data_IF_341076224883
#
_entry.id   IF_341076224883
#
_cell.length_a   1.000
_cell.length_b   1.000
_cell.length_c   1.000
_cell.angle_alpha   90.00
_cell.angle_beta   90.00
_cell.angle_gamma   90.00
#
_symmetry.space_group_name_H-M   'P 1'
#
loop_
_entity.id
_entity.type
_entity.pdbx_description
1 polymer ?
#
# COMPACT_ATOMS: atom_id res chain seq x y z
N UNK A 1 7.05 11.72 11.79
CA UNK A 1 6.84 11.80 10.69
C UNK A 1 6.40 10.71 9.74
N UNK A 2 5.43 11.45 9.04
CA UNK A 2 4.22 10.70 8.15
C UNK A 2 4.97 10.08 6.87
N UNK A 3 4.73 8.39 7.22
CA UNK A 3 5.47 7.95 6.58
C UNK A 3 4.74 7.73 5.08
N UNK A 4 5.23 6.83 4.23
CA UNK A 4 4.70 6.60 2.73
C UNK A 4 5.14 8.05 1.94
N UNK A 5 6.28 8.64 2.11
CA UNK A 5 6.64 10.05 1.35
C UNK A 5 8.01 9.52 0.56
N UNK A 6 8.12 8.60 0.54
CA UNK A 6 10.20 8.36 0.07
C UNK A 6 10.05 8.60 -1.16
N UNK A 7 9.09 8.45 -1.78
CA UNK A 7 8.33 8.48 -3.73
C UNK A 7 9.10 9.98 -3.83
N UNK A 8 8.64 10.87 -2.98
CA UNK A 8 9.23 12.42 -3.28
C UNK A 8 10.49 12.76 -3.43
N UNK A 9 11.51 11.99 -2.32
CA UNK A 9 12.75 11.90 -2.86
C UNK A 9 12.83 11.21 -4.01
N UNK A 10 13.01 10.38 -4.02
CA UNK A 10 13.07 10.07 -5.79
C UNK A 10 12.72 10.93 -6.65
N UNK A 11 11.24 11.19 -7.07
CA UNK A 11 10.84 12.53 -7.79
C UNK A 11 12.02 13.25 -7.63
N UNK A 12 12.37 13.79 -6.95
CA UNK A 12 13.29 15.54 -6.53
C UNK A 12 14.86 14.91 -7.36
N UNK A 13 15.08 13.37 -6.43
CA UNK A 13 16.44 13.01 -7.12
C UNK A 13 16.68 12.85 -8.66
N UNK A 14 15.42 12.35 -9.58
CA UNK A 14 15.56 11.35 -10.63
C UNK A 14 14.20 12.17 -11.47
N UNK A 15 14.22 13.28 -11.79
CA UNK A 15 12.92 13.84 -12.01
C UNK A 15 12.81 13.82 -13.48
N UNK A 16 13.73 13.18 -14.48
CA UNK A 16 13.38 12.94 -15.71
C UNK A 16 13.05 11.26 -15.71
N UNK A 17 12.95 10.97 -14.71
CA UNK A 17 12.72 9.22 -14.61
C UNK A 17 11.50 8.52 -13.89
N UNK A 18 10.61 7.62 -14.84
CA UNK A 18 9.68 6.80 -14.29
C UNK A 18 9.53 6.17 -13.21
N UNK A 19 9.16 6.71 -12.08
CA UNK A 19 9.11 5.73 -10.58
C UNK A 19 8.36 4.42 -10.31
N UNK A 20 8.50 3.32 -10.22
CA UNK A 20 7.51 2.04 -10.05
C UNK A 20 7.84 2.19 -8.39
N UNK A 21 7.04 1.76 -7.79
CA UNK A 21 6.60 1.40 -6.32
C UNK A 21 6.32 -0.23 -6.24
N UNK A 22 7.50 -0.82 -6.35
CA UNK A 22 6.88 -2.14 -6.51
C UNK A 22 6.54 -2.82 -5.24
N UNK A 23 6.95 -2.14 -4.18
CA UNK A 23 5.97 -2.51 -2.60
C UNK A 23 5.98 -1.36 -2.26
N UNK A 24 4.36 -1.45 -1.45
CA UNK A 24 4.43 -0.66 -0.10
C UNK A 24 3.35 -1.43 0.77
N UNK A 25 3.36 -0.94 2.05
CA UNK A 25 2.72 -1.90 3.39
C UNK A 25 2.64 -0.95 4.43
N UNK A 26 1.43 -0.77 5.66
CA UNK A 26 1.81 -0.58 6.56
C UNK A 26 2.25 -1.41 7.60
N UNK A 27 3.65 -1.74 8.28
CA UNK A 27 3.70 -2.49 8.97
C UNK A 27 3.11 -1.96 10.75
N UNK A 28 2.92 -0.51 10.73
CA UNK A 28 2.35 -0.92 12.61
C UNK A 28 1.22 -2.22 13.03
N UNK A 29 1.36 -2.60 13.90
CA UNK A 29 0.36 -4.18 14.52
C UNK A 29 -1.03 -2.82 15.24
N UNK A 30 -0.70 -1.74 15.67
CA UNK A 30 -1.46 -1.00 16.01
C UNK A 30 -2.66 -0.46 14.86
N UNK A 31 -2.49 -0.43 14.23
CA UNK A 31 -3.72 -0.17 13.24
C UNK A 31 -4.35 -1.28 12.55
N UNK A 32 -5.42 -1.23 12.77
CA UNK A 32 -6.77 -2.20 12.33
C UNK A 32 -6.66 -2.51 10.66
N UNK A 33 -7.31 -3.47 9.90
CA UNK A 33 -7.03 -4.10 8.77
C UNK A 33 -7.88 -3.25 7.49
N UNK A 34 -9.32 -2.21 8.45
CA UNK A 34 -9.91 -1.95 7.52
C UNK A 34 -9.28 0.15 7.30
N UNK A 35 -8.44 -0.02 8.66
CA UNK A 35 -8.26 1.19 8.51
C UNK A 35 -7.10 1.45 7.11
N UNK A 36 -6.17 0.22 7.38
CA UNK A 36 -4.94 -0.28 6.70
C UNK A 36 -5.41 -0.19 5.45
N UNK A 37 -6.83 -0.69 5.02
CA UNK A 37 -7.36 -0.86 3.82
C UNK A 37 -7.33 0.57 2.87
N UNK A 38 -8.49 1.20 3.94
CA UNK A 38 -8.57 2.90 3.26
C UNK A 38 -6.91 3.90 3.37
N UNK A 39 -6.19 3.70 4.31
CA UNK A 39 -4.84 4.60 3.94
C UNK A 39 -4.19 3.85 2.81
N UNK A 40 -3.87 2.90 2.44
CA UNK A 40 -4.03 2.14 1.27
C UNK A 40 -4.71 2.21 -0.18
N UNK A 41 -5.71 2.79 0.13
CA UNK A 41 -6.86 3.51 -1.35
C UNK A 41 -6.45 4.96 -1.39
N UNK A 42 -6.21 5.49 -0.42
CA UNK A 42 -5.42 7.14 -0.08
C UNK A 42 -4.77 7.27 -0.96
N UNK A 43 -3.46 6.23 -0.40
CA UNK A 43 -2.11 6.10 -1.14
C UNK A 43 -2.07 6.61 -2.59
N UNK A 44 -3.10 5.17 -3.12
CA UNK A 44 -3.31 5.38 -4.65
C UNK A 44 -3.64 6.40 -4.99
N UNK A 45 -4.60 6.89 -4.60
CA UNK A 45 -4.93 8.28 -5.23
C UNK A 45 -4.11 9.01 -4.92
N UNK A 46 -3.54 9.50 -4.27
CA UNK A 46 -2.34 10.78 -3.98
C UNK A 46 -1.39 10.51 -5.30
N UNK A 47 -1.18 8.89 -5.51
CA UNK A 47 -0.31 9.14 -6.62
C UNK A 47 -0.73 9.03 -7.90
N UNK A 48 -2.21 8.24 -8.15
CA UNK A 48 -2.32 8.27 -9.33
C UNK A 48 -2.40 9.67 -10.24
N UNK A 49 -2.57 10.29 -9.51
CA UNK A 49 -1.91 11.57 -10.19
C UNK A 49 -0.67 12.69 -10.17
N UNK A 50 0.20 11.90 -9.62
CA UNK A 50 1.56 12.18 -9.18
C UNK A 50 2.14 12.04 -10.50
N UNK A 51 2.79 13.01 -11.23
CA UNK A 51 3.18 13.44 -12.29
C UNK A 51 5.33 12.56 -12.16
N UNK A 52 5.23 11.50 -13.22
CA UNK A 52 6.04 10.59 -13.29
C UNK A 52 6.34 8.88 -12.14
N UNK A 53 4.91 8.96 -11.33
CA UNK A 53 4.51 7.25 -11.24
C UNK A 53 4.52 6.92 -11.83
N UNK A 54 4.46 5.80 -12.35
CA UNK A 54 4.15 4.87 -13.15
C UNK A 54 3.50 3.48 -12.73
N UNK A 55 3.87 3.03 -11.83
CA UNK A 55 3.27 2.10 -10.96
C UNK A 55 3.08 2.03 -9.62
N UNK A 56 2.30 1.28 -9.15
CA UNK A 56 2.50 1.48 -7.77
C UNK A 56 1.77 0.00 -7.24
N UNK A 57 2.40 -0.92 -6.24
CA UNK A 57 1.84 -2.26 -5.90
C UNK A 57 2.01 -2.04 -4.54
N UNK A 58 0.93 -2.85 -4.18
CA UNK A 58 0.96 -2.96 -2.23
C UNK A 58 1.61 -4.77 -2.04
N UNK A 59 2.21 -4.69 -1.18
CA UNK A 59 2.83 -5.55 -0.71
C UNK A 59 2.11 -6.53 -0.49
N UNK A 60 1.57 -7.54 -1.18
CA UNK A 60 0.51 -8.84 -0.91
C UNK A 60 1.32 -9.83 -0.31
N UNK A 61 1.13 -10.07 0.98
CA UNK A 61 1.60 -11.37 1.79
C UNK A 61 0.87 -12.28 1.89
N UNK A 62 0.93 -13.61 1.59
CA UNK A 62 -0.07 -15.06 1.94
C UNK A 62 1.45 -15.74 3.23
N UNK A 63 1.41 -15.55 4.33
CA UNK A 63 1.83 -15.80 5.44
C UNK A 63 1.31 -16.72 6.63
N UNK A 64 1.27 -18.13 7.04
CA UNK A 64 0.61 -18.13 8.00
C UNK A 64 0.52 -18.06 9.48
N UNK A 65 2.11 -17.46 9.43
CA UNK A 65 2.33 -16.52 11.07
C UNK A 65 3.24 -15.67 11.12
N UNK A 66 3.83 -14.41 12.05
CA UNK A 66 4.94 -14.09 12.06
C UNK A 66 4.86 -12.35 11.36
N UNK A 67 3.31 -12.00 10.27
CA UNK A 67 3.45 -11.02 9.37
C UNK A 67 2.31 -10.53 9.95
N UNK A 68 1.65 -10.81 10.76
CA UNK A 68 -0.27 -10.55 11.26
C UNK A 68 -0.16 -8.95 11.09
N UNK A 69 1.23 -7.70 10.87
CA UNK A 69 0.42 -6.68 10.62
C UNK A 69 0.20 -6.31 8.90
N UNK A 70 0.67 -7.65 8.08
CA UNK A 70 0.79 -6.91 6.67
C UNK A 70 0.18 -8.33 5.84
N UNK A 71 -0.35 -9.67 6.21
CA UNK A 71 -1.33 -10.81 5.78
C UNK A 71 -2.71 -9.95 5.46
N UNK A 72 -3.02 -10.21 4.31
CA UNK A 72 -4.15 -10.21 3.95
C UNK A 72 -5.27 -11.14 3.72
N UNK A 73 -4.70 -12.26 4.64
CA UNK A 73 -5.75 -13.37 4.73
C UNK A 73 -5.37 -14.13 6.07
N UNK A 74 -6.73 -14.52 7.37
CA UNK A 74 -6.43 -14.65 8.37
C UNK A 74 -5.70 -15.81 8.17
N UNK A 75 -6.36 -16.39 9.46
CA UNK A 75 -5.33 -17.67 9.85
C UNK A 75 -6.51 -18.89 9.41
N UNK A 76 -7.73 -18.60 9.02
CA UNK A 76 -8.75 -19.61 8.44
C UNK A 76 -8.70 -19.81 6.72
N UNK A 77 -7.56 -18.61 6.74
CA UNK A 77 -7.39 -18.63 5.18
C UNK A 77 -8.23 -17.12 4.42
N UNK A 78 -9.19 -16.83 4.68
CA UNK A 78 -9.94 -15.93 4.23
C UNK A 78 -9.84 -14.81 4.29
N UNK A 79 -9.88 -13.65 3.02
CA UNK A 79 -9.62 -12.13 3.08
C UNK A 79 -9.90 -11.31 4.20
N UNK A 80 -8.64 -10.99 4.84
CA UNK A 80 -9.51 -9.48 5.64
C UNK A 80 -10.19 -8.13 4.90
N UNK A 81 -9.97 -7.12 5.72
CA UNK A 81 -11.26 -5.99 5.25
C UNK A 81 -9.70 -5.19 3.95
N UNK A 82 -8.31 -5.31 3.68
CA UNK A 82 -7.35 -4.72 2.77
C UNK A 82 -7.78 -5.06 1.25
N UNK A 83 -8.16 -6.13 1.24
CA UNK A 83 -8.33 -6.86 -0.33
C UNK A 83 -9.92 -6.10 -0.93
N UNK A 84 -10.76 -6.07 0.12
CA UNK A 84 -12.01 -5.69 -0.32
C UNK A 84 -12.15 -4.18 -0.51
N UNK A 85 -11.40 -3.33 0.69
CA UNK A 85 -11.72 -1.81 0.21
C UNK A 85 -10.81 -1.61 -0.84
N UNK A 86 -9.65 -1.63 -1.17
CA UNK A 86 -9.14 -1.66 -2.27
C UNK A 86 -9.79 -2.43 -3.74
N UNK A 87 -10.20 -3.14 -3.44
CA UNK A 87 -10.85 -3.85 -4.47
C UNK A 87 -12.37 -2.99 -5.13
N UNK A 88 -12.52 -2.59 -4.38
CA UNK A 88 -14.31 -1.67 -4.47
C UNK A 88 -14.20 -0.04 -5.04
N UNK A 89 -12.53 0.11 -5.23
CA UNK A 89 -12.26 1.76 -5.55
C UNK A 89 -12.91 1.54 -6.90
N UNK A 90 -13.65 3.43 -7.00
CA UNK A 90 -14.23 3.88 -8.22
C UNK A 90 -13.57 4.78 -8.30
N UNK A 91 -12.24 4.69 -9.33
CA UNK A 91 -11.67 5.74 -9.60
C UNK A 91 -10.43 5.79 -10.37
#
# INVERSE_FOLDING_TARGET
IHGGRLYETYRLRYPDKLLFITEFCNPSSQVGQAIKGQQYLDFYRTLRDTSGICAVFAYALSAVSGHDAIIWRDKSGDQNRIPSIIGDRIF
#
